data_IF_883106549354
#
_entry.id   IF_883106549354
#
_cell.length_a   1.000
_cell.length_b   1.000
_cell.length_c   1.000
_cell.angle_alpha   90.00
_cell.angle_beta   90.00
_cell.angle_gamma   90.00
#
_symmetry.space_group_name_H-M   'P 1'
#
loop_
_entity.id
_entity.type
_entity.pdbx_description
1 polymer ?
#
# COMPACT_ATOMS: atom_id res chain seq x y z
N UNK A 1 13.51 -8.25 -12.86
CA UNK A 1 13.44 -7.79 -11.43
C UNK A 1 12.86 -8.77 -10.38
N UNK A 2 13.63 -9.18 -9.42
CA UNK A 2 13.39 -10.36 -8.31
C UNK A 2 12.37 -9.47 -7.36
N UNK A 3 11.72 -10.33 -7.03
CA UNK A 3 10.69 -10.12 -5.15
C UNK A 3 11.56 -10.41 -4.30
N UNK A 4 11.65 -9.15 -3.44
CA UNK A 4 12.56 -9.32 -1.92
C UNK A 4 11.43 -9.05 -1.14
N UNK A 5 10.66 -9.95 -0.33
CA UNK A 5 9.64 -9.61 0.69
C UNK A 5 9.63 -9.08 1.63
N UNK A 6 9.04 -7.78 1.66
CA UNK A 6 9.42 -7.07 3.12
C UNK A 6 7.82 -6.80 3.60
N UNK A 7 7.59 -7.15 4.80
CA UNK A 7 6.70 -6.39 5.83
C UNK A 7 5.79 -4.85 5.53
N UNK A 8 4.92 -4.80 5.58
CA UNK A 8 4.32 -3.40 5.68
C UNK A 8 4.79 -2.83 7.13
N UNK A 9 5.78 -1.64 6.88
CA UNK A 9 6.52 -0.88 8.00
C UNK A 9 5.82 -0.77 9.30
N UNK A 10 5.88 -0.90 10.64
CA UNK A 10 4.70 -0.67 11.56
C UNK A 10 5.00 1.45 11.69
N UNK A 11 3.93 1.44 11.67
CA UNK A 11 3.53 3.17 12.11
C UNK A 11 3.88 3.92 13.73
N UNK A 12 5.46 4.54 13.34
CA UNK A 12 5.52 5.28 14.51
C UNK A 12 4.53 5.48 15.76
N UNK A 13 5.08 5.33 17.17
CA UNK A 13 4.02 5.65 18.03
C UNK A 13 3.09 6.74 17.97
N UNK A 14 4.28 8.28 17.52
CA UNK A 14 4.07 9.59 17.75
C UNK A 14 2.58 9.71 16.96
N UNK A 15 3.06 9.46 15.58
CA UNK A 15 2.50 9.19 14.72
C UNK A 15 0.83 9.01 14.21
N UNK A 16 0.59 7.52 14.75
CA UNK A 16 -0.56 7.03 15.65
C UNK A 16 -1.16 7.45 16.34
N UNK A 17 -0.55 8.18 17.76
CA UNK A 17 -1.08 8.61 18.21
C UNK A 17 -1.82 10.11 18.03
N UNK A 18 -1.08 11.18 17.07
CA UNK A 18 -1.72 11.98 16.36
C UNK A 18 -2.61 11.70 15.53
N UNK A 19 -2.19 11.17 14.72
CA UNK A 19 -3.77 10.68 13.73
C UNK A 19 -4.55 10.10 14.32
N UNK A 20 -4.97 9.49 15.63
CA UNK A 20 -6.20 8.61 16.24
C UNK A 20 -6.65 10.39 17.29
N UNK A 21 -6.11 11.32 17.51
CA UNK A 21 -6.47 12.66 18.22
C UNK A 21 -7.22 13.66 17.03
N UNK A 22 -6.28 13.45 15.56
CA UNK A 22 -7.20 14.07 14.87
C UNK A 22 -8.38 13.25 14.34
N UNK A 23 -8.23 12.34 14.02
CA UNK A 23 -9.52 11.37 13.45
C UNK A 23 -9.65 10.37 14.27
N UNK A 24 -10.96 10.73 16.41
CA UNK A 24 -11.07 9.66 17.14
C UNK A 24 -11.59 8.87 16.23
N UNK A 25 -12.37 8.86 15.21
CA UNK A 25 -13.35 7.79 14.86
C UNK A 25 -12.98 7.24 13.55
N UNK A 26 -11.46 7.63 13.06
CA UNK A 26 -11.08 7.01 12.23
C UNK A 26 -11.06 7.51 10.75
N UNK A 27 -10.28 7.59 9.85
CA UNK A 27 -10.84 7.38 8.30
C UNK A 27 -10.41 6.07 7.88
N UNK A 28 -10.96 6.87 5.99
CA UNK A 28 -10.83 5.47 5.28
C UNK A 28 -9.15 5.05 4.99
N UNK A 29 -8.79 5.97 5.14
CA UNK A 29 -7.11 5.40 4.91
C UNK A 29 -6.63 4.70 6.37
N UNK A 30 -6.88 4.85 7.59
CA UNK A 30 -6.78 4.27 9.11
C UNK A 30 -7.12 3.01 8.78
N UNK A 31 -8.67 3.04 8.48
CA UNK A 31 -9.02 1.19 8.35
C UNK A 31 -8.69 0.45 7.30
N UNK A 32 -8.12 1.37 5.77
CA UNK A 32 -7.28 0.48 4.45
C UNK A 32 -6.12 -0.25 5.36
N UNK A 33 -5.68 1.12 5.99
CA UNK A 33 -4.12 0.44 7.02
C UNK A 33 -4.11 -0.24 7.63
N UNK A 34 -5.08 -0.73 8.57
CA UNK A 34 -5.05 -1.69 9.64
C UNK A 34 -5.33 -3.02 9.28
N UNK A 35 -6.56 -3.09 7.65
CA UNK A 35 -6.89 -3.98 7.24
C UNK A 35 -5.74 -5.02 5.88
N UNK A 36 -5.02 -3.38 5.54
CA UNK A 36 -4.38 -4.22 4.33
C UNK A 36 -2.94 -5.15 4.44
N UNK A 37 -2.41 -5.20 5.47
CA UNK A 37 -1.68 -6.14 6.16
C UNK A 37 -2.74 -8.03 5.83
N UNK A 38 -3.69 -7.75 6.18
CA UNK A 38 -4.33 -9.03 6.37
C UNK A 38 -4.72 -9.26 4.83
N UNK A 39 -4.97 -8.43 3.78
CA UNK A 39 -4.96 -8.73 2.46
C UNK A 39 -4.21 -8.96 1.49
N UNK A 40 -2.96 -8.64 1.64
CA UNK A 40 -2.10 -8.34 1.03
C UNK A 40 -0.83 -9.22 1.83
N UNK A 41 -0.13 -10.03 1.17
CA UNK A 41 1.12 -10.67 1.89
C UNK A 41 2.04 -11.21 0.61
N UNK A 42 3.12 -10.97 0.95
CA UNK A 42 4.45 -10.54 -0.76
C UNK A 42 4.40 -12.06 -1.15
N UNK A 43 4.11 -13.39 -0.86
CA UNK A 43 4.00 -15.04 -1.00
C UNK A 43 2.83 -14.89 -2.07
N UNK A 44 1.76 -13.67 -2.15
CA UNK A 44 0.78 -13.89 -3.05
C UNK A 44 1.39 -13.65 -4.46
N UNK A 45 2.45 -12.90 -4.54
CA UNK A 45 3.06 -12.47 -5.58
C UNK A 45 4.38 -12.94 -6.08
N UNK A 46 5.07 -14.04 -5.61
CA UNK A 46 6.19 -14.82 -5.73
C UNK A 46 6.36 -15.20 -6.93
N UNK A 47 4.94 -15.65 -7.43
CA UNK A 47 5.01 -16.41 -8.66
C UNK A 47 5.00 -15.51 -9.55
N UNK A 48 4.85 -14.44 -9.61
CA UNK A 48 5.19 -13.41 -10.59
C UNK A 48 6.99 -12.14 -11.19
N UNK A 49 7.28 -13.24 -10.33
CA UNK A 49 8.93 -12.67 -10.01
C UNK A 49 9.84 -13.65 -10.53
N UNK A 50 10.86 -13.17 -11.10
CA UNK A 50 12.20 -14.38 -11.49
C UNK A 50 12.68 -14.19 -10.34
N UNK A 51 13.34 -15.52 -10.10
CA UNK A 51 14.36 -15.91 -8.76
C UNK A 51 15.14 -15.22 -8.62
N UNK A 52 15.78 -14.65 -10.31
CA UNK A 52 17.20 -13.76 -9.92
C UNK A 52 16.66 -12.19 -10.82
N UNK A 53 17.54 -11.45 -10.55
CA UNK A 53 17.55 -9.57 -11.15
C UNK A 53 17.31 -8.84 -9.92
N UNK A 54 17.54 -7.69 -10.91
CA UNK A 54 17.01 -6.28 -10.63
C UNK A 54 16.46 -6.63 -9.64
N UNK A 55 16.17 -5.67 -7.97
CA UNK A 55 15.22 -5.54 -7.10
C UNK A 55 13.92 -4.86 -7.99
N UNK A 56 13.16 -5.69 -7.77
CA UNK A 56 11.31 -5.23 -7.53
C UNK A 56 11.22 -3.97 -6.87
N UNK A 57 10.27 -3.36 -7.34
CA UNK A 57 9.21 -2.80 -6.44
C UNK A 57 8.10 -3.34 -5.38
N UNK A 58 8.37 -3.09 -4.41
CA UNK A 58 7.04 -3.88 -3.83
C UNK A 58 5.54 -4.24 -3.59
N UNK A 59 5.17 -5.43 -4.42
CA UNK A 59 3.89 -5.86 -4.73
C UNK A 59 2.62 -4.98 -3.87
N UNK A 60 2.94 -5.07 -2.43
CA UNK A 60 1.90 -4.35 -1.59
C UNK A 60 2.17 -2.86 -1.96
N UNK A 61 3.05 -2.36 -2.04
CA UNK A 61 3.38 -0.76 -2.49
C UNK A 61 2.43 -0.69 -3.39
N UNK A 62 2.35 -1.72 -4.28
CA UNK A 62 1.33 -1.13 -5.62
C UNK A 62 0.68 -0.94 -5.59
N UNK A 63 -0.44 -2.13 -5.31
CA UNK A 63 -1.35 -2.78 -4.65
C UNK A 63 -1.76 -1.47 -3.61
N UNK A 64 -1.45 -1.10 -2.69
CA UNK A 64 -1.66 0.03 -2.18
C UNK A 64 -2.30 1.20 -2.47
N UNK A 65 -1.49 1.83 -3.63
CA UNK A 65 -1.19 2.85 -4.68
C UNK A 65 -2.35 2.95 -5.20
N UNK A 66 -2.76 1.86 -5.62
CA UNK A 66 -3.77 1.56 -6.92
C UNK A 66 -5.25 1.38 -6.49
N UNK A 67 -5.26 1.18 -4.68
CA UNK A 67 -6.55 0.93 -4.24
C UNK A 67 -6.60 3.07 -3.64
N UNK A 68 -5.45 3.58 -2.94
CA UNK A 68 -6.08 5.14 -2.84
C UNK A 68 -6.25 5.42 -4.28
N UNK A 69 -5.31 5.46 -5.27
CA UNK A 69 -5.89 6.28 -7.01
C UNK A 69 -7.49 6.00 -6.68
N UNK A 70 -7.78 4.52 -7.20
CA UNK A 70 -8.99 4.00 -6.54
C UNK A 70 -10.24 4.91 -6.04
N UNK A 71 -10.07 5.44 -4.61
CA UNK A 71 -10.73 5.86 -3.40
C UNK A 71 -10.72 7.06 -3.94
N UNK A 72 -9.81 7.96 -4.60
CA UNK A 72 -9.86 9.27 -4.96
C UNK A 72 -10.07 9.99 -6.56
N UNK A 73 -10.67 8.92 -6.78
CA UNK A 73 -11.08 8.71 -8.38
C UNK A 73 -9.89 9.10 -9.47
N UNK A 74 -8.72 9.39 -8.59
CA UNK A 74 -7.36 9.65 -9.48
C UNK A 74 -6.80 8.20 -10.47
N UNK A 75 -7.75 7.63 -10.62
CA UNK A 75 -7.24 6.49 -11.98
C UNK A 75 -6.60 7.05 -13.17
N UNK A 76 -5.63 6.26 -13.82
CA UNK A 76 -4.94 6.89 -14.87
C UNK A 76 -5.28 7.43 -15.60
N UNK A 77 -6.96 6.94 -16.22
CA UNK A 77 -7.63 7.44 -17.43
C UNK A 77 -8.02 8.91 -17.00
N UNK A 78 -7.77 9.64 -15.96
CA UNK A 78 -8.14 11.05 -15.72
C UNK A 78 -6.95 12.30 -16.09
N UNK A 79 -5.90 11.83 -16.82
CA UNK A 79 -5.05 12.16 -17.49
C UNK A 79 -5.42 12.81 -18.87
N UNK A 80 -6.57 13.78 -18.96
CA UNK A 80 -7.04 14.47 -20.19
C UNK A 80 -6.30 15.70 -20.18
N UNK A 81 -5.30 15.85 -20.63
CA UNK A 81 -4.36 17.63 -21.39
C UNK A 81 -5.28 18.22 -21.28
N UNK A 82 -4.41 19.23 -20.15
CA UNK A 82 -4.87 20.75 -19.98
C UNK A 82 -4.26 21.12 -21.26
#
# INVERSE_FOLDING_TARGET
MSLHPQSLPAIPEETARVARSLFPKGNRYMWLRDEFGALYHDEQFTSLYPSNGQFAEQPWRLALISIIQYMENYSDRQVILV
#
